data_IF_984519524896
#
_entry.id   IF_984519524896
#
_cell.length_a   1.000
_cell.length_b   1.000
_cell.length_c   1.000
_cell.angle_alpha   90.00
_cell.angle_beta   90.00
_cell.angle_gamma   90.00
#
_symmetry.space_group_name_H-M   'P 1'
#
loop_
_entity.id
_entity.type
_entity.pdbx_description
1 polymer ?
#
# COMPACT_ATOMS: atom_id res chain seq x y z
N UNK A 1 4.38 3.90 -21.42
CA UNK A 1 5.88 3.72 -20.66
C UNK A 1 5.54 2.40 -19.80
N UNK A 2 5.87 1.51 -20.39
CA UNK A 2 5.63 0.28 -19.65
C UNK A 2 6.67 0.31 -18.37
N UNK A 3 6.43 -0.49 -17.07
CA UNK A 3 7.11 -0.51 -15.78
C UNK A 3 7.21 -2.14 -16.10
N UNK A 4 8.48 -2.52 -16.94
CA UNK A 4 8.78 -3.56 -16.70
C UNK A 4 9.44 -4.38 -15.65
N UNK A 5 10.30 -3.70 -14.56
CA UNK A 5 10.89 -3.75 -13.31
C UNK A 5 9.65 -4.46 -12.37
N UNK A 6 8.32 -4.33 -12.93
CA UNK A 6 7.46 -4.94 -11.86
C UNK A 6 6.96 -6.59 -12.37
N UNK A 7 7.72 -7.08 -13.64
CA UNK A 7 7.34 -8.78 -14.12
C UNK A 7 8.61 -9.16 -13.63
N UNK A 8 9.74 -8.55 -13.24
CA UNK A 8 11.06 -9.23 -12.19
C UNK A 8 10.76 -9.58 -10.56
N UNK A 9 11.12 -11.03 -10.74
CA UNK A 9 11.01 -11.31 -9.29
C UNK A 9 11.90 -10.50 -7.84
N UNK A 10 10.97 -10.18 -7.21
CA UNK A 10 11.76 -9.16 -5.72
C UNK A 10 11.76 -10.07 -5.02
N UNK A 11 12.40 -9.54 -4.13
CA UNK A 11 13.46 -10.52 -2.75
C UNK A 11 13.65 -9.69 -1.78
N UNK A 12 12.37 -8.98 -1.12
CA UNK A 12 12.31 -8.63 0.41
C UNK A 12 12.44 -9.70 1.58
N UNK A 13 13.35 -9.08 2.22
CA UNK A 13 14.20 -8.89 3.54
C UNK A 13 13.79 -8.73 4.63
N UNK A 14 12.49 -9.13 5.66
CA UNK A 14 11.98 -8.49 6.28
C UNK A 14 12.87 -8.83 7.28
N UNK A 15 14.15 -10.02 7.73
CA UNK A 15 14.50 -9.81 9.03
C UNK A 15 15.47 -8.89 9.09
N UNK A 16 16.53 -9.57 7.76
CA UNK A 16 17.45 -7.58 8.23
C UNK A 16 17.15 -6.58 8.40
N UNK A 17 15.98 -5.98 7.56
CA UNK A 17 15.33 -4.95 7.80
C UNK A 17 14.51 -4.08 9.18
N UNK A 18 14.24 -5.75 9.76
CA UNK A 18 13.87 -5.29 11.20
C UNK A 18 15.11 -5.22 11.97
N UNK A 19 16.56 -5.81 11.48
CA UNK A 19 17.36 -5.68 12.71
C UNK A 19 18.29 -4.53 12.39
N UNK A 20 17.89 -3.86 11.01
CA UNK A 20 18.12 -2.65 10.95
C UNK A 20 17.53 -1.30 12.10
N UNK A 21 15.84 -1.69 11.82
CA UNK A 21 15.20 -0.97 12.79
C UNK A 21 15.37 -1.10 14.47
N UNK A 22 16.16 -2.04 14.49
CA UNK A 22 16.17 -2.50 16.22
C UNK A 22 17.71 -1.78 16.45
N UNK A 23 18.28 -1.11 15.26
CA UNK A 23 20.00 -1.09 15.54
C UNK A 23 20.92 -1.42 16.00
N UNK A 24 20.66 -3.51 15.42
CA UNK A 24 21.53 -4.14 15.77
C UNK A 24 21.95 -4.41 14.28
N UNK A 25 22.25 -3.55 13.35
CA UNK A 25 22.83 -3.81 11.95
C UNK A 25 22.85 -3.05 11.00
N UNK A 26 23.99 -2.17 10.64
CA UNK A 26 23.90 -1.35 9.86
C UNK A 26 23.32 -1.36 8.20
N UNK A 27 22.53 -0.67 7.48
CA UNK A 27 21.64 -0.35 6.02
C UNK A 27 22.95 -0.79 5.10
N UNK A 28 23.12 -2.12 4.49
CA UNK A 28 23.64 -2.43 3.77
C UNK A 28 23.02 -1.64 2.03
N UNK A 29 22.22 -1.34 1.83
CA UNK A 29 21.45 -0.93 1.05
C UNK A 29 20.28 0.06 1.43
N UNK A 30 19.61 0.70 0.33
CA UNK A 30 18.84 1.82 0.53
C UNK A 30 17.43 0.80 0.61
N UNK A 31 17.09 0.94 1.94
CA UNK A 31 14.98 0.48 1.98
C UNK A 31 14.28 1.27 2.28
N UNK A 32 13.29 1.20 0.97
CA UNK A 32 11.89 2.11 0.59
C UNK A 32 11.02 1.61 1.98
N UNK A 33 10.40 2.68 2.29
CA UNK A 33 9.66 2.75 3.39
C UNK A 33 8.34 3.60 2.84
N UNK A 34 7.29 3.57 1.83
CA UNK A 34 6.11 4.41 2.01
C UNK A 34 5.27 4.55 2.50
N UNK A 35 4.35 5.72 2.84
CA UNK A 35 3.37 5.96 3.73
C UNK A 35 2.38 5.37 3.57
N UNK A 36 1.80 5.39 2.15
CA UNK A 36 0.41 4.70 1.30
C UNK A 36 0.82 4.72 -0.16
N UNK A 37 0.06 3.98 -0.92
CA UNK A 37 -0.09 3.74 -2.70
C UNK A 37 -1.78 3.88 -2.43
N UNK A 38 -2.32 5.12 -3.01
CA UNK A 38 -3.62 5.33 -3.98
C UNK A 38 -4.17 4.00 -4.39
N UNK A 39 -5.89 3.82 -3.74
CA UNK A 39 -6.06 2.54 -4.22
C UNK A 39 -6.17 2.42 -5.33
N UNK A 40 -6.38 3.48 -6.35
CA UNK A 40 -6.60 3.31 -7.40
C UNK A 40 -4.89 2.80 -8.59
N UNK A 41 -3.68 3.40 -7.63
CA UNK A 41 -2.83 2.49 -7.98
C UNK A 41 -2.45 1.45 -8.01
N UNK A 42 -2.84 1.16 -6.96
CA UNK A 42 -2.91 -0.55 -6.29
C UNK A 42 -3.56 -0.91 -7.11
N UNK A 43 -4.71 -1.05 -7.43
CA UNK A 43 -5.47 -1.82 -8.26
C UNK A 43 -5.16 -2.00 -9.70
N UNK A 44 -4.83 -0.90 -10.01
CA UNK A 44 -4.04 -1.24 -11.65
C UNK A 44 -2.84 -1.82 -11.90
N UNK A 45 -2.01 -1.79 -10.51
CA UNK A 45 -0.79 -2.78 -10.38
C UNK A 45 -1.26 -4.25 -10.22
N UNK A 46 -1.83 -4.27 -9.56
CA UNK A 46 -2.45 -5.57 -9.11
C UNK A 46 -3.00 -6.56 -9.92
N UNK A 47 -4.19 -5.59 -11.05
CA UNK A 47 -4.28 -6.74 -11.94
C UNK A 47 -3.99 -6.63 -13.44
N UNK A 48 -3.14 -5.31 -13.72
CA UNK A 48 -2.29 -5.32 -14.91
C UNK A 48 -0.69 -5.88 -14.89
N UNK A 49 -0.35 -6.00 -13.95
CA UNK A 49 1.03 -6.46 -14.03
C UNK A 49 1.20 -7.50 -13.08
N UNK A 50 0.00 -7.28 -11.93
CA UNK A 50 -0.07 -8.89 -11.22
C UNK A 50 -0.65 -9.85 -11.53
N UNK A 51 -1.50 -9.64 -12.42
CA UNK A 51 -2.62 -10.52 -13.06
C UNK A 51 -3.26 -10.88 -11.92
N UNK A 52 -3.94 -10.35 -10.90
CA UNK A 52 -4.54 -10.53 -9.91
C UNK A 52 -5.67 -9.96 -9.64
N UNK A 53 -6.78 -10.70 -9.27
CA UNK A 53 -8.08 -9.95 -9.35
C UNK A 53 -8.37 -8.81 -8.18
N UNK A 54 -8.84 -7.81 -8.18
CA UNK A 54 -9.00 -6.56 -6.92
C UNK A 54 -10.04 -6.99 -6.48
N UNK A 55 -9.89 -7.90 -4.75
CA UNK A 55 -10.62 -7.47 -3.29
C UNK A 55 -11.50 -6.64 -3.11
N UNK A 56 -12.35 -5.99 -3.07
CA UNK A 56 -12.49 -4.73 -2.61
C UNK A 56 -13.11 -5.46 -0.91
N UNK A 57 -12.92 -4.18 0.13
CA UNK A 57 -12.35 -4.27 1.63
C UNK A 57 -14.44 -4.16 1.76
N UNK A 58 -14.41 -5.75 2.83
CA UNK A 58 -15.67 -5.74 3.67
C UNK A 58 -15.21 -7.09 4.65
N UNK A 59 -15.99 -7.18 5.62
CA UNK A 59 -15.90 -8.02 6.71
C UNK A 59 -15.88 -9.57 5.93
N UNK A 60 -17.07 -9.76 5.00
CA UNK A 60 -16.81 -10.76 4.57
C UNK A 60 -15.63 -11.50 3.51
N UNK A 61 -15.41 -10.39 3.25
CA UNK A 61 -13.75 -10.34 1.89
C UNK A 61 -12.35 -9.83 2.96
N UNK A 62 -12.53 -9.74 4.28
CA UNK A 62 -11.23 -9.18 5.00
C UNK A 62 -10.39 -10.31 4.78
N UNK A 63 -10.14 -11.62 4.62
CA UNK A 63 -8.92 -12.82 4.70
C UNK A 63 -8.29 -12.48 3.26
N UNK A 64 -9.26 -12.63 2.03
CA UNK A 64 -8.50 -12.56 0.63
C UNK A 64 -7.83 -10.84 0.55
N UNK A 65 -8.73 -9.48 1.27
CA UNK A 65 -8.19 -8.77 1.52
C UNK A 65 -6.94 -8.68 1.65
N UNK A 66 -6.57 -8.79 3.23
CA UNK A 66 -5.09 -8.83 3.87
C UNK A 66 -4.43 -9.43 3.18
N UNK A 67 -4.67 -11.01 2.32
CA UNK A 67 -3.69 -11.72 1.30
C UNK A 67 -3.19 -10.86 -0.04
N UNK A 68 -4.11 -10.20 -0.47
CA UNK A 68 -4.10 -9.17 -1.37
C UNK A 68 -2.70 -8.05 -1.06
N UNK A 69 -3.51 -7.35 -0.26
CA UNK A 69 -2.12 -5.83 0.86
C UNK A 69 -0.95 -6.94 0.54
N UNK A 70 -0.69 -8.02 1.49
CA UNK A 70 1.01 -8.53 1.59
C UNK A 70 1.13 -8.51 0.11
N UNK A 71 0.28 -9.23 -0.55
CA UNK A 71 1.11 -9.69 -1.82
C UNK A 71 1.50 -8.63 -2.64
N UNK A 72 0.70 -7.47 -2.51
CA UNK A 72 1.11 -6.09 -3.31
C UNK A 72 2.64 -5.52 -2.96
N UNK A 73 2.69 -5.43 -1.71
CA UNK A 73 3.95 -4.99 -1.06
C UNK A 73 5.33 -5.89 -1.46
N UNK A 74 4.84 -7.50 -0.86
CA UNK A 74 5.98 -8.34 -1.11
C UNK A 74 6.26 -8.67 -3.09
N UNK A 75 5.23 -8.37 -4.06
CA UNK A 75 5.56 -8.03 -5.00
C UNK A 75 6.24 -7.03 -5.86
N UNK A 76 6.20 -6.17 -4.95
CA UNK A 76 7.02 -4.96 -5.01
C UNK A 76 8.55 -4.76 -4.84
N UNK A 77 8.78 -5.73 -4.00
CA UNK A 77 10.26 -6.22 -3.19
C UNK A 77 10.15 -4.97 -2.03
N UNK A 78 9.13 -4.63 -1.40
CA UNK A 78 9.28 -3.99 0.05
C UNK A 78 9.56 -5.07 0.72
N UNK A 79 10.40 -4.51 2.14
CA UNK A 79 11.32 -5.24 2.73
C UNK A 79 9.96 -5.34 4.35
N UNK A 80 9.00 -4.99 3.98
CA UNK A 80 7.70 -4.29 5.14
C UNK A 80 6.72 -4.60 4.05
N UNK A 81 5.25 -4.77 4.96
CA UNK A 81 4.07 -4.77 4.56
C UNK A 81 3.19 -3.27 5.61
N UNK A 82 2.62 -2.83 5.02
CA UNK A 82 1.57 -1.74 5.37
C UNK A 82 0.00 -2.22 5.09
N UNK A 83 -0.07 -2.54 6.44
CA UNK A 83 -1.59 -2.94 7.02
C UNK A 83 -1.57 -1.86 7.98
N UNK A 84 -3.22 -0.69 7.65
CA UNK A 84 -2.92 0.11 7.99
C UNK A 84 -4.68 0.80 8.56
N UNK A 85 -5.61 0.75 9.40
CA UNK A 85 -6.57 1.21 9.49
C UNK A 85 -6.55 2.89 10.15
N UNK A 86 -7.25 3.82 10.11
CA UNK A 86 -7.56 4.71 11.25
C UNK A 86 -7.85 4.36 12.43
N UNK A 87 -7.77 5.28 13.53
CA UNK A 87 -8.68 5.55 14.83
C UNK A 87 -9.55 6.75 14.28
N UNK A 88 -10.97 6.70 14.88
CA UNK A 88 -11.84 7.27 14.30
C UNK A 88 -12.27 8.37 15.16
N UNK A 89 -11.78 9.72 15.37
CA UNK A 89 -11.19 10.46 15.72
C UNK A 89 -12.82 11.32 15.62
N UNK A 90 -13.43 11.86 16.83
CA UNK A 90 -14.60 12.14 16.73
C UNK A 90 -14.21 13.94 16.96
N UNK A 91 -15.02 14.20 15.66
CA UNK A 91 -14.04 15.97 15.58
C UNK A 91 -14.84 16.72 14.82
N UNK A 92 -14.92 17.91 14.01
CA UNK A 92 -15.60 18.66 13.20
C UNK A 92 -14.86 18.79 11.65
N UNK A 93 -15.46 17.90 10.87
CA UNK A 93 -15.23 18.02 9.73
C UNK A 93 -16.04 19.00 9.00
N UNK A 94 -14.38 19.83 8.11
CA UNK A 94 -15.12 20.37 7.25
C UNK A 94 -15.25 20.18 5.52
N UNK A 95 -16.37 20.42 4.99
CA UNK A 95 -16.68 19.48 3.63
C UNK A 95 -16.75 20.62 2.59
N UNK A 96 -15.91 20.67 1.27
CA UNK A 96 -15.90 21.54 0.45
C UNK A 96 -15.87 20.53 -0.76
N UNK A 97 -16.39 21.30 -1.85
CA UNK A 97 -16.20 20.52 -3.48
C UNK A 97 -14.90 19.90 -3.86
N UNK A 98 -14.79 19.11 -4.06
CA UNK A 98 -13.20 17.90 -4.91
C UNK A 98 -12.94 18.92 -5.71
N UNK A 99 -12.20 19.37 -5.66
CA UNK A 99 -11.54 19.81 -7.59
C UNK A 99 -10.47 18.86 -8.53
N UNK A 100 -10.55 17.54 -7.63
CA UNK A 100 -9.41 16.71 -8.18
C UNK A 100 -9.80 16.17 -9.38
N UNK A 101 -9.05 15.87 -10.39
CA UNK A 101 -9.62 14.90 -11.40
C UNK A 101 -10.33 14.06 -11.19
N UNK A 102 -9.92 13.15 -10.25
CA UNK A 102 -10.18 12.03 -9.94
C UNK A 102 -11.67 12.56 -8.02
N UNK A 103 -12.46 13.49 -9.04
CA UNK A 103 -13.36 13.99 -7.60
C UNK A 103 -14.21 13.05 -7.33
N UNK A 104 -14.88 12.55 -6.05
CA UNK A 104 -15.53 11.96 -5.61
C UNK A 104 -16.55 12.87 -5.02
N UNK A 105 -16.88 13.83 -5.63
CA UNK A 105 -17.95 15.07 -5.45
C UNK A 105 -17.40 15.91 -4.57
N UNK A 106 -17.11 15.21 -3.24
CA UNK A 106 -16.93 16.59 -1.77
C UNK A 106 -15.74 15.78 -1.21
N UNK A 107 -14.88 16.76 -0.54
CA UNK A 107 -14.45 16.48 0.52
C UNK A 107 -13.89 16.76 1.91
N UNK A 108 -13.62 16.11 2.59
CA UNK A 108 -13.65 16.65 3.98
C UNK A 108 -12.20 16.78 4.62
N UNK A 109 -12.16 17.71 5.36
CA UNK A 109 -10.79 18.30 5.78
C UNK A 109 -11.43 18.22 7.32
N UNK A 110 -9.98 18.02 8.62
CA UNK A 110 -10.41 18.06 10.01
C UNK A 110 -9.40 19.24 10.05
#
# INVERSE_FOLDING_TARGET
MEFEFLKEEKRPDFATFREILEGKKKAERVHFVELLFDIEVRKYISEKYFQSKWVEYSDDTLDDWVKQEINFWYRLGYDYVRIAGGLDFKGKIKFGGDTAVLSRGQRGWV
#
